data_IF_000111731646
#
_entry.id   IF_000111731646
#
_cell.length_a   1.000
_cell.length_b   1.000
_cell.length_c   1.000
_cell.angle_alpha   90.00
_cell.angle_beta   90.00
_cell.angle_gamma   90.00
#
_symmetry.space_group_name_H-M   'P 1'
#
loop_
_entity.id
_entity.type
_entity.pdbx_description
1 polymer ?
#
# COMPACT_ATOMS: atom_id res chain seq x y z
N UNK A 1 18.93 -15.34 6.91
CA UNK A 1 18.17 -14.69 7.45
C UNK A 1 17.19 -14.85 8.50
N UNK A 2 17.32 -14.69 9.50
CA UNK A 2 16.52 -15.11 10.65
C UNK A 2 15.19 -13.60 10.93
N UNK A 3 14.10 -14.26 10.43
CA UNK A 3 12.74 -13.40 10.87
C UNK A 3 12.70 -13.06 12.26
N UNK A 4 12.64 -11.92 12.62
CA UNK A 4 12.01 -11.55 13.93
C UNK A 4 10.41 -10.95 14.13
N UNK A 5 10.17 -10.43 12.92
CA UNK A 5 8.86 -10.36 13.71
C UNK A 5 7.94 -10.55 11.49
N UNK A 6 6.81 -10.71 10.99
CA UNK A 6 6.20 -10.77 9.68
C UNK A 6 4.94 -10.37 10.20
N UNK A 7 4.22 -9.52 9.38
CA UNK A 7 2.89 -8.92 9.58
C UNK A 7 2.24 -8.70 7.90
N UNK A 8 1.15 -9.74 7.68
CA UNK A 8 0.85 -9.18 6.17
C UNK A 8 -0.51 -7.87 5.91
N UNK A 9 -0.80 -7.32 5.03
CA UNK A 9 -1.79 -6.42 5.36
C UNK A 9 -3.07 -7.63 5.23
N UNK A 10 -4.24 -6.73 5.79
CA UNK A 10 -5.27 -7.80 5.61
C UNK A 10 -6.42 -6.71 5.42
N UNK A 11 -7.57 -7.12 4.77
CA UNK A 11 -8.52 -5.90 4.17
C UNK A 11 -9.45 -6.02 5.29
N UNK A 12 -10.07 -4.89 5.95
CA UNK A 12 -10.89 -4.93 6.90
C UNK A 12 -12.60 -5.04 6.28
N UNK A 13 -13.16 -5.68 7.37
CA UNK A 13 -14.91 -5.74 6.70
C UNK A 13 -15.22 -4.72 6.14
N UNK A 14 -15.28 -3.70 6.86
CA UNK A 14 -16.14 -2.23 6.43
C UNK A 14 -15.64 -2.27 5.00
N UNK A 15 -14.06 -2.54 4.38
CA UNK A 15 -13.59 -2.41 3.54
C UNK A 15 -14.23 -3.06 2.33
N UNK A 16 -14.01 -4.66 2.69
CA UNK A 16 -14.91 -5.62 1.96
C UNK A 16 -16.56 -5.32 1.51
N UNK A 17 -16.94 -4.67 2.26
CA UNK A 17 -18.40 -4.42 1.86
C UNK A 17 -18.02 -3.31 0.70
N UNK A 18 -17.47 -2.33 0.84
CA UNK A 18 -17.51 -1.03 0.50
C UNK A 18 -16.79 -1.42 -1.50
N UNK A 19 -16.44 -2.85 -1.16
CA UNK A 19 -15.63 -3.34 -2.39
C UNK A 19 -16.56 -4.12 -3.04
N UNK A 20 -17.07 -4.63 -2.32
CA UNK A 20 -18.50 -5.46 -3.10
C UNK A 20 -19.33 -4.38 -3.67
N UNK A 21 -20.44 -3.47 -2.67
CA UNK A 21 -20.93 -2.41 -3.37
C UNK A 21 -20.29 -1.99 -4.48
N UNK A 22 -19.04 -1.57 -4.57
CA UNK A 22 -18.71 -1.27 -5.21
C UNK A 22 -18.57 -1.69 -6.86
N UNK A 23 -18.21 -3.27 -7.04
CA UNK A 23 -18.47 -4.23 -8.12
C UNK A 23 -20.05 -4.39 -8.43
N UNK A 24 -20.74 -4.37 -7.72
CA UNK A 24 -22.34 -4.40 -7.53
C UNK A 24 -22.68 -3.30 -8.51
N UNK A 25 -22.31 -2.31 -8.01
CA UNK A 25 -22.15 -0.87 -9.55
C UNK A 25 -21.59 -1.26 -10.38
N UNK A 26 -20.71 -1.87 -10.70
CA UNK A 26 -20.11 -1.85 -11.91
C UNK A 26 -20.90 -2.94 -12.75
N UNK A 27 -21.13 -4.20 -12.00
CA UNK A 27 -22.30 -4.92 -12.48
C UNK A 27 -23.52 -4.88 -13.38
N UNK A 28 -23.53 -3.29 -12.57
CA UNK A 28 -24.96 -2.56 -12.94
C UNK A 28 -24.85 -1.86 -14.09
N UNK A 29 -23.92 -1.24 -14.45
CA UNK A 29 -23.12 -0.82 -15.13
C UNK A 29 -23.15 -1.81 -16.93
N UNK A 30 -22.56 -2.62 -16.31
CA UNK A 30 -22.29 -3.85 -17.29
C UNK A 30 -23.56 -3.97 -17.65
N UNK A 31 -24.77 -4.38 -17.20
CA UNK A 31 -26.21 -4.85 -17.55
C UNK A 31 -26.94 -3.77 -17.98
N UNK A 32 -26.54 -2.54 -17.74
CA UNK A 32 -27.38 -1.16 -18.76
C UNK A 32 -26.63 -1.51 -20.03
N UNK A 33 -24.91 -1.66 -20.20
CA UNK A 33 -24.98 -2.03 -21.55
C UNK A 33 -25.39 -2.58 -22.82
N UNK A 34 -25.52 -3.92 -21.62
CA UNK A 34 -25.86 -5.19 -22.57
C UNK A 34 -27.48 -4.83 -22.87
N UNK A 35 -28.21 -4.72 -22.06
CA UNK A 35 -29.65 -4.39 -21.94
C UNK A 35 -29.96 -3.04 -23.80
N UNK A 36 -28.89 -2.04 -23.50
CA UNK A 36 -28.82 -1.38 -24.08
C UNK A 36 -28.14 -1.51 -26.19
N UNK A 37 -27.36 -2.65 -25.86
CA UNK A 37 -26.95 -3.32 -26.85
C UNK A 37 -28.35 -4.11 -27.59
N UNK A 38 -29.22 -4.80 -26.63
CA UNK A 38 -30.22 -5.78 -27.01
C UNK A 38 -31.54 -5.12 -27.29
N UNK A 39 -31.44 -3.31 -27.45
CA UNK A 39 -32.48 -2.87 -28.15
C UNK A 39 -32.20 -1.98 -28.84
N UNK A 40 -30.70 -1.65 -29.14
CA UNK A 40 -30.76 -0.69 -30.65
C UNK A 40 -29.81 -2.05 -31.68
N UNK A 41 -29.39 -3.28 -31.05
CA UNK A 41 -28.40 -3.28 -31.66
C UNK A 41 -27.32 -3.20 -31.88
N UNK A 42 -26.55 -2.39 -30.85
CA UNK A 42 -25.33 -1.46 -31.66
C UNK A 42 -24.41 -1.01 -30.48
N UNK A 43 -23.41 -1.41 -30.57
CA UNK A 43 -22.58 -1.75 -29.34
C UNK A 43 -22.29 -0.34 -28.98
N UNK A 44 -22.22 -0.03 -28.04
CA UNK A 44 -21.41 1.52 -27.12
C UNK A 44 -20.16 1.25 -26.91
N UNK A 45 -18.94 1.62 -27.30
CA UNK A 45 -17.38 0.85 -27.26
C UNK A 45 -16.76 1.54 -25.92
N UNK A 46 -17.80 3.30 -26.23
CA UNK A 46 -17.16 4.17 -25.21
C UNK A 46 -17.52 3.16 -23.66
N UNK A 47 -19.19 3.41 -23.72
CA UNK A 47 -19.28 2.35 -22.39
C UNK A 47 -18.84 1.11 -21.87
N UNK A 48 -18.59 0.09 -22.58
CA UNK A 48 -17.90 -0.96 -22.39
C UNK A 48 -16.39 -1.07 -22.19
N UNK A 49 -15.70 0.45 -22.55
CA UNK A 49 -14.23 0.57 -22.23
C UNK A 49 -14.14 1.01 -21.06
N UNK A 50 -15.41 2.22 -20.58
CA UNK A 50 -15.46 2.69 -19.52
C UNK A 50 -15.10 1.35 -18.28
N UNK A 51 -16.55 0.27 -18.28
CA UNK A 51 -16.78 -0.72 -17.60
C UNK A 51 -16.00 -1.41 -17.63
N UNK A 52 -15.08 -1.67 -18.46
CA UNK A 52 -13.84 -2.85 -17.67
C UNK A 52 -12.41 -1.99 -17.52
N UNK A 53 -12.11 -0.87 -17.59
CA UNK A 53 -11.59 0.32 -17.30
C UNK A 53 -11.54 -0.28 -15.48
N UNK A 54 -12.81 0.18 -15.28
CA UNK A 54 -13.37 -0.15 -13.40
C UNK A 54 -13.08 -0.90 -13.28
N UNK A 55 -13.53 -1.72 -13.51
CA UNK A 55 -13.11 -3.55 -13.34
C UNK A 55 -11.99 -3.91 -13.23
N UNK A 56 -10.83 -3.22 -14.32
CA UNK A 56 -9.52 -3.71 -13.80
C UNK A 56 -8.74 -2.66 -12.40
N UNK A 57 -9.78 -1.63 -12.64
CA UNK A 57 -9.06 -1.37 -11.59
C UNK A 57 -9.27 -1.75 -10.41
N UNK A 58 -10.68 -2.08 -10.29
CA UNK A 58 -11.13 -2.74 -8.83
C UNK A 58 -10.85 -3.67 -8.64
N UNK A 59 -10.21 -5.05 -9.62
CA UNK A 59 -9.59 -6.07 -9.53
C UNK A 59 -8.26 -5.74 -8.55
N UNK A 60 -7.17 -4.79 -9.49
CA UNK A 60 -5.98 -4.27 -9.47
C UNK A 60 -6.25 -3.97 -7.60
N UNK A 61 -6.95 -3.32 -7.48
CA UNK A 61 -7.36 -2.30 -6.13
C UNK A 61 -7.72 -3.53 -4.60
N UNK A 62 -8.16 -4.69 -4.91
CA UNK A 62 -8.96 -5.40 -4.10
C UNK A 62 -7.53 -6.44 -3.88
N UNK A 63 -7.27 -7.13 -5.01
CA UNK A 63 -6.32 -7.85 -4.88
C UNK A 63 -4.96 -7.65 -4.48
N UNK A 64 -4.33 -6.21 -4.22
CA UNK A 64 -3.49 -5.22 -3.76
C UNK A 64 -3.39 -5.53 -2.18
N UNK A 65 -1.89 -6.19 -1.93
CA UNK A 65 -1.55 -6.28 -0.96
C UNK A 65 -0.08 -6.14 -0.71
N UNK A 66 0.48 -6.50 0.68
CA UNK A 66 1.92 -6.63 0.98
C UNK A 66 2.22 -7.19 2.21
N UNK A 67 3.48 -7.70 2.22
CA UNK A 67 3.71 -8.44 3.33
C UNK A 67 5.23 -8.06 4.13
N UNK A 68 5.35 -7.10 5.36
CA UNK A 68 6.16 -6.90 5.98
C UNK A 68 7.19 -7.57 6.75
N UNK A 69 8.23 -7.50 6.66
CA UNK A 69 8.84 -8.79 7.18
C UNK A 69 10.28 -7.99 7.97
N UNK A 70 10.59 -8.46 9.04
CA UNK A 70 11.53 -7.69 9.95
C UNK A 70 12.69 -8.49 10.18
N UNK A 71 13.97 -8.55 10.05
CA UNK A 71 15.04 -9.71 9.98
C UNK A 71 15.73 -9.10 11.61
N UNK A 72 16.48 -9.74 11.85
CA UNK A 72 17.39 -9.75 12.63
C UNK A 72 18.37 -8.73 12.93
N UNK A 73 19.10 -8.68 11.21
CA UNK A 73 20.23 -8.10 10.78
C UNK A 73 19.77 -6.88 10.59
N UNK A 74 18.69 -6.28 10.77
CA UNK A 74 18.69 -4.56 10.58
C UNK A 74 17.58 -4.66 9.16
N UNK A 75 17.67 -5.31 8.89
CA UNK A 75 17.11 -5.18 7.36
C UNK A 75 15.38 -5.29 7.51
N UNK A 76 14.74 -4.78 6.67
CA UNK A 76 13.21 -4.44 6.29
C UNK A 76 12.78 -4.74 4.83
N UNK A 77 11.87 -5.85 4.89
CA UNK A 77 11.51 -6.47 3.48
C UNK A 77 9.81 -6.39 3.02
N UNK A 78 9.67 -5.52 2.35
CA UNK A 78 8.87 -5.39 1.95
C UNK A 78 7.97 -6.49 0.42
N UNK A 79 7.16 -7.34 0.41
CA UNK A 79 6.73 -8.05 -0.48
C UNK A 79 5.37 -7.91 -0.75
N UNK A 80 5.49 -7.09 -2.00
CA UNK A 80 3.85 -6.95 -2.64
C UNK A 80 3.07 -8.26 -3.27
N UNK A 81 1.90 -8.17 -3.35
CA UNK A 81 0.70 -9.19 -3.57
C UNK A 81 0.07 -8.77 -4.64
N UNK A 82 -0.63 -9.81 -5.28
CA UNK A 82 -1.76 -9.51 -6.08
C UNK A 82 -1.15 -8.83 -7.53
N UNK A 83 -1.84 -9.60 -8.41
CA UNK A 83 -1.92 -9.64 -9.94
C UNK A 83 -0.46 -9.77 -10.52
N UNK A 84 0.37 -10.82 -9.94
CA UNK A 84 1.92 -10.93 -10.40
C UNK A 84 2.76 -9.84 -10.49
N UNK A 85 2.63 -9.10 -9.06
CA UNK A 85 3.50 -7.95 -8.88
C UNK A 85 4.44 -8.26 -7.55
N UNK A 86 4.88 -9.49 -6.73
CA UNK A 86 5.79 -10.21 -6.56
C UNK A 86 6.43 -9.63 -5.90
N UNK A 87 6.63 -8.62 -6.44
CA UNK A 87 7.98 -7.55 -6.05
C UNK A 87 8.59 -7.78 -4.66
N UNK A 88 9.51 -7.74 -4.13
CA UNK A 88 10.60 -7.45 -2.82
C UNK A 88 11.03 -6.15 -3.01
N UNK A 89 10.97 -5.16 -2.06
CA UNK A 89 12.32 -4.27 -1.70
C UNK A 89 12.34 -4.45 -0.20
N UNK A 90 13.78 -3.75 -0.42
CA UNK A 90 14.89 -3.74 1.68
C UNK A 90 15.15 -2.61 1.06
N UNK A 91 14.92 -2.49 2.93
CA UNK A 91 15.21 -1.39 3.40
C UNK A 91 15.97 -1.38 4.28
N UNK A 92 17.80 -1.15 4.54
CA UNK A 92 18.47 -1.25 5.46
C UNK A 92 18.19 -0.33 6.14
N UNK A 93 17.92 -1.01 7.73
CA UNK A 93 17.34 -0.28 8.72
C UNK A 93 18.77 0.48 9.78
N UNK A 94 19.64 0.47 9.16
CA UNK A 94 21.11 1.36 10.08
C UNK A 94 21.15 2.32 9.29
N UNK A 95 20.52 2.71 7.98
CA UNK A 95 20.35 3.44 6.99
C UNK A 95 18.90 4.58 7.78
N UNK A 96 18.37 4.68 8.80
CA UNK A 96 17.54 5.06 8.86
C UNK A 96 17.43 6.11 9.80
N UNK A 97 16.94 7.28 9.34
CA UNK A 97 16.95 8.66 9.89
C UNK A 97 16.11 8.69 11.22
N UNK A 98 14.64 8.53 10.82
CA UNK A 98 13.52 8.64 11.90
C UNK A 98 12.37 7.68 11.47
N UNK A 99 11.72 7.34 11.95
CA UNK A 99 10.39 6.65 12.01
C UNK A 99 9.13 7.20 12.70
N UNK A 100 7.77 7.10 12.04
CA UNK A 100 6.92 7.74 13.29
C UNK A 100 5.46 6.50 13.25
N UNK A 101 4.81 6.76 14.13
CA UNK A 101 3.78 6.31 14.84
C UNK A 101 2.47 6.24 13.86
N UNK A 102 2.79 7.44 13.30
CA UNK A 102 1.62 8.09 12.20
C UNK A 102 2.02 8.58 11.46
N UNK A 103 1.71 8.79 10.04
CA UNK A 103 1.97 9.64 9.02
C UNK A 103 1.10 11.04 9.29
N UNK A 104 1.89 11.72 9.42
CA UNK A 104 1.23 13.22 9.36
C UNK A 104 2.21 14.08 8.36
N UNK A 105 1.47 14.69 7.52
CA UNK A 105 1.62 15.47 6.40
C UNK A 105 2.56 16.65 6.65
N UNK A 106 2.46 17.39 7.41
CA UNK A 106 3.09 18.21 7.91
C UNK A 106 4.65 17.84 8.19
N UNK A 107 4.80 17.18 8.99
CA UNK A 107 6.28 16.32 9.59
C UNK A 107 7.19 15.61 7.84
N UNK A 108 6.49 15.38 7.32
CA UNK A 108 6.94 15.21 5.80
C UNK A 108 7.12 16.36 5.00
N UNK A 109 6.34 17.30 5.30
CA UNK A 109 7.27 18.84 4.73
C UNK A 109 8.44 19.05 4.87
N UNK A 110 8.63 18.79 6.58
CA UNK A 110 9.60 19.47 7.26
C UNK A 110 11.13 18.71 6.58
N UNK A 111 10.78 17.39 6.41
CA UNK A 111 12.16 16.41 6.28
C UNK A 111 12.38 16.49 4.78
N UNK A 112 11.98 17.44 4.06
CA UNK A 112 13.07 17.48 2.93
C UNK A 112 13.04 16.58 2.14
N UNK A 113 12.23 15.08 2.09
CA UNK A 113 12.29 13.96 1.30
C UNK A 113 11.33 15.16 -0.38
N UNK A 114 12.57 14.95 -1.39
CA UNK A 114 12.03 15.63 -2.63
C UNK A 114 11.85 14.25 -3.49
N UNK A 115 12.49 13.17 -3.51
CA UNK A 115 12.86 12.49 -4.24
C UNK A 115 12.31 11.32 -4.51
N UNK A 116 11.83 10.40 -3.44
CA UNK A 116 11.45 9.24 -3.54
C UNK A 116 10.85 8.99 -1.96
N UNK A 117 9.49 8.65 -3.11
CA UNK A 117 8.84 7.93 -1.57
C UNK A 117 7.84 6.11 -2.46
N UNK A 118 8.66 5.33 -1.59
CA UNK A 118 7.73 3.82 -1.96
C UNK A 118 6.06 4.37 -0.83
N UNK A 119 5.28 3.76 -1.77
CA UNK A 119 4.01 3.71 -0.99
C UNK A 119 3.46 2.35 -1.12
N UNK A 120 2.85 1.85 0.04
CA UNK A 120 2.31 0.27 -0.06
C UNK A 120 0.87 0.86 1.10
N UNK A 121 0.08 1.10 -0.29
CA UNK A 121 -1.77 1.48 0.39
C UNK A 121 -2.19 0.65 0.21
N UNK A 122 -2.71 -0.51 1.18
CA UNK A 122 -3.69 -1.47 0.67
C UNK A 122 -4.74 -1.06 1.89
N UNK A 123 -5.70 -1.96 1.54
CA UNK A 123 -7.00 -1.95 2.00
C UNK A 123 -7.38 -2.04 3.35
N UNK A 124 -5.63 -2.20 3.93
CA UNK A 124 -5.66 -2.40 5.52
C UNK A 124 -6.55 -1.75 6.64
N UNK A 125 -6.79 -1.64 7.54
CA UNK A 125 -7.30 -0.83 8.53
C UNK A 125 -6.46 -0.13 9.19
N UNK A 126 -5.07 -0.75 9.54
CA UNK A 126 -4.55 -0.18 10.48
C UNK A 126 -3.64 1.40 9.92
N UNK A 127 -3.55 2.35 10.69
CA UNK A 127 -2.35 3.88 10.21
C UNK A 127 -1.38 3.19 9.31
N UNK A 128 -1.30 4.80 8.52
CA UNK A 128 -0.18 4.78 7.76
C UNK A 128 0.94 5.15 8.81
N UNK A 129 2.17 4.58 8.62
CA UNK A 129 3.33 4.87 8.83
C UNK A 129 4.72 5.31 7.82
N UNK A 130 5.45 6.34 8.26
CA UNK A 130 6.14 6.89 7.97
C UNK A 130 8.31 6.38 8.27
N UNK A 131 8.72 5.97 7.24
CA UNK A 131 10.30 5.71 7.36
C UNK A 131 10.95 6.24 6.54
N UNK A 132 11.85 6.76 6.97
CA UNK A 132 12.80 7.81 6.33
C UNK A 132 14.17 7.62 6.70
N UNK A 133 14.81 7.02 5.60
CA UNK A 133 16.13 6.52 5.37
C UNK A 133 17.25 7.09 4.50
N UNK A 134 18.04 6.97 4.64
CA UNK A 134 18.81 7.35 2.88
C UNK A 134 19.25 5.83 1.98
N UNK A 135 19.25 6.37 0.88
CA UNK A 135 19.36 5.14 -0.23
C UNK A 135 20.42 5.81 -1.24
N UNK A 136 20.77 4.72 -1.51
CA UNK A 136 21.63 4.65 -2.63
C UNK A 136 23.25 5.01 -2.56
N UNK A 137 24.25 5.30 -3.54
CA UNK A 137 25.58 5.73 -3.31
C UNK A 137 25.75 7.42 -2.42
N UNK A 138 24.57 7.95 -3.07
CA UNK A 138 24.81 9.42 -3.06
C UNK A 138 23.79 10.02 -1.85
N UNK A 139 23.19 8.60 -0.62
CA UNK A 139 22.97 9.29 0.23
C UNK A 139 21.67 9.76 0.33
N UNK A 140 20.88 9.85 -0.48
CA UNK A 140 19.57 10.52 -0.63
C UNK A 140 18.19 9.87 -0.22
N UNK A 141 17.84 10.80 0.42
CA UNK A 141 16.63 10.73 1.78
C UNK A 141 15.45 10.00 0.55
N UNK A 142 15.02 8.88 1.25
CA UNK A 142 13.83 8.26 0.85
C UNK A 142 12.72 7.90 1.99
N UNK A 143 11.95 7.93 1.64
CA UNK A 143 10.96 7.65 2.10
C UNK A 143 9.92 6.48 2.23
N UNK A 144 9.58 5.21 3.09
CA UNK A 144 8.93 4.46 2.77
C UNK A 144 7.93 4.56 3.91
N UNK A 145 6.51 4.90 2.96
CA UNK A 145 5.43 5.05 3.11
C UNK A 145 4.62 3.41 3.61
N UNK A 146 4.03 3.11 4.28
CA UNK A 146 3.21 1.69 4.50
C UNK A 146 2.52 1.93 5.83
N UNK A 147 1.34 0.44 5.66
CA UNK A 147 0.17 0.30 6.89
C UNK A 147 0.90 -0.57 8.31
N UNK A 148 0.39 -0.47 8.87
CA UNK A 148 1.48 -1.29 9.94
C UNK A 148 0.63 -1.57 10.80
N UNK A 149 0.24 -2.23 12.28
CA UNK A 149 -0.42 -2.74 13.16
C UNK A 149 0.88 -1.61 14.76
N UNK A 150 0.10 -1.28 15.43
CA UNK A 150 1.10 -0.63 16.17
C UNK A 150 2.03 -1.64 17.34
N UNK A 151 1.33 -2.92 17.06
CA UNK A 151 2.72 -4.30 17.21
C UNK A 151 4.00 -4.54 16.52
N UNK A 152 4.01 -4.08 15.26
CA UNK A 152 4.96 -3.93 14.38
C UNK A 152 6.04 -2.65 14.75
N UNK A 153 5.26 -1.37 15.03
CA UNK A 153 5.76 -0.50 15.35
C UNK A 153 6.39 -0.44 16.83
N UNK A 154 6.50 -1.19 17.68
CA UNK A 154 6.50 -1.70 18.84
C UNK A 154 8.25 -2.61 18.62
N UNK A 155 7.61 -3.95 17.81
CA UNK A 155 9.11 -4.38 17.86
C UNK A 155 10.23 -3.46 16.66
N UNK A 156 10.06 -2.25 15.89
CA UNK A 156 10.64 -1.80 14.94
C UNK A 156 11.65 -0.62 16.23
N UNK A 157 10.57 -0.39 17.15
CA UNK A 157 11.37 0.42 17.73
C UNK A 157 12.34 0.19 19.08
N UNK A 158 11.59 -1.46 19.56
CA UNK A 158 12.90 -1.93 20.16
C UNK A 158 14.69 -2.05 19.34
N UNK A 159 14.59 -2.44 17.85
CA UNK A 159 15.37 -2.74 16.95
C UNK A 159 16.69 -0.91 16.79
N UNK A 160 15.14 0.06 16.85
CA UNK A 160 15.60 1.76 16.57
C UNK A 160 15.25 2.71 17.53
N UNK A 161 15.58 2.30 18.78
CA UNK A 161 14.86 3.59 19.72
C UNK A 161 15.17 4.56 19.88
N UNK A 162 16.63 5.52 19.38
CA UNK A 162 17.06 6.49 19.00
C UNK A 162 16.20 7.27 17.45
N UNK A 163 15.54 6.70 17.00
CA UNK A 163 14.98 6.90 15.54
C UNK A 163 13.44 7.32 15.49
N UNK A 164 13.20 6.42 17.08
CA UNK A 164 11.53 7.22 16.67
C UNK A 164 11.06 8.69 17.51
N UNK A 165 10.14 9.14 16.52
CA UNK A 165 9.55 10.14 16.68
C UNK A 165 7.62 9.91 17.07
N UNK A 166 7.94 10.67 18.13
CA UNK A 166 6.79 10.77 18.92
C UNK A 166 5.57 11.95 18.14
N UNK A 167 4.56 11.86 17.15
CA UNK A 167 4.16 12.68 16.31
C UNK A 167 2.42 12.26 16.94
#
# INVERSE_FOLDING_TARGET
MEELYRETSTTANDRKVFAGLALLAILALFGYEVTGYMDTGRINYLGWGIDLCLLSLWVWRVSYGYTLILYKDMRLEVITHGLGLGRSYFVDLTRTESFTQKYVKSFFRKTKIRHYIHRYNSLDPNPQRLLVFTEGKKNKLAGLLFKSSDQFIKVLRKQLPDKYIQL
#
